data_IF_865755043501
#
_entry.id   IF_865755043501
#
_cell.length_a   1.000
_cell.length_b   1.000
_cell.length_c   1.000
_cell.angle_alpha   90.00
_cell.angle_beta   90.00
_cell.angle_gamma   90.00
#
_symmetry.space_group_name_H-M   'P 1'
#
loop_
_entity.id
_entity.type
_entity.pdbx_description
1 polymer ?
#
# COMPACT_ATOMS: atom_id res chain seq x y z
N UNK A 1 -8.07 -3.24 -7.67
CA UNK A 1 -7.64 -2.25 -6.80
C UNK A 1 -8.49 -3.06 -5.41
N UNK A 2 -8.44 -2.66 -4.17
CA UNK A 2 -8.42 -3.31 -2.74
C UNK A 2 -9.78 -4.52 -2.88
N UNK A 3 -10.35 -4.48 -3.90
CA UNK A 3 -11.70 -5.85 -4.12
C UNK A 3 -10.45 -7.00 -4.17
N UNK A 4 -9.75 -6.60 -5.01
CA UNK A 4 -8.94 -8.04 -5.35
C UNK A 4 -9.34 -8.63 -6.80
N UNK A 5 -10.62 -8.24 -7.05
CA UNK A 5 -10.60 -9.17 -8.83
C UNK A 5 -9.77 -8.56 -9.91
N UNK A 6 -8.91 -9.04 -10.49
CA UNK A 6 -7.76 -9.37 -11.22
C UNK A 6 -7.96 -8.15 -11.87
N UNK A 7 -8.98 -7.87 -12.86
CA UNK A 7 -9.63 -6.95 -13.81
C UNK A 7 -10.78 -6.60 -13.88
N UNK A 8 -11.29 -5.49 -13.87
CA UNK A 8 -12.28 -4.82 -14.01
C UNK A 8 -12.72 -2.97 -13.51
N UNK A 9 -13.82 -2.73 -13.90
CA UNK A 9 -14.37 -1.66 -13.16
C UNK A 9 -16.22 -1.66 -13.50
N UNK A 10 -16.44 -1.16 -12.71
CA UNK A 10 -17.96 -0.85 -13.15
C UNK A 10 -18.47 0.22 -12.91
N UNK A 11 -19.44 0.70 -13.96
CA UNK A 11 -19.86 1.85 -14.19
C UNK A 11 -21.75 1.12 -13.83
N UNK A 12 -22.24 2.32 -12.41
CA UNK A 12 -23.46 1.97 -12.52
C UNK A 12 -24.62 3.35 -11.99
N UNK A 13 -25.65 3.26 -12.41
CA UNK A 13 -26.60 4.79 -13.02
C UNK A 13 -27.74 4.45 -14.04
N UNK A 14 -28.48 5.42 -13.92
CA UNK A 14 -29.81 5.54 -14.68
C UNK A 14 -29.46 4.35 -16.00
N UNK A 15 -30.77 3.85 -16.60
CA UNK A 15 -30.52 3.28 -17.73
C UNK A 15 -30.32 3.62 -18.80
N UNK A 16 -30.55 5.06 -19.11
CA UNK A 16 -29.86 5.51 -20.25
C UNK A 16 -28.60 6.47 -20.32
N UNK A 17 -28.31 6.84 -18.86
CA UNK A 17 -26.47 6.59 -18.83
C UNK A 17 -26.03 5.37 -19.27
N UNK A 18 -25.93 4.25 -18.63
CA UNK A 18 -25.60 2.85 -18.57
C UNK A 18 -25.47 2.62 -20.76
N UNK A 19 -27.19 2.78 -21.22
CA UNK A 19 -27.12 2.54 -22.10
C UNK A 19 -26.26 3.40 -23.36
N UNK A 20 -26.06 4.54 -23.10
CA UNK A 20 -24.99 5.51 -23.45
C UNK A 20 -23.58 4.79 -23.09
N UNK A 21 -23.55 4.62 -22.44
CA UNK A 21 -21.66 4.12 -21.50
C UNK A 21 -21.26 2.71 -22.42
N UNK A 22 -22.08 2.20 -22.48
CA UNK A 22 -22.05 0.42 -23.47
C UNK A 22 -21.97 0.73 -24.70
N UNK A 23 -22.69 2.02 -25.84
CA UNK A 23 -22.23 2.32 -26.90
C UNK A 23 -20.42 2.27 -26.91
N UNK A 24 -20.18 3.64 -26.39
CA UNK A 24 -18.65 4.11 -25.91
C UNK A 24 -17.81 3.01 -25.71
N UNK A 25 -17.94 1.67 -24.78
CA UNK A 25 -17.29 0.98 -24.27
C UNK A 25 -16.95 0.56 -25.38
N UNK A 26 -17.68 0.23 -26.23
CA UNK A 26 -17.80 -0.65 -27.71
C UNK A 26 -16.66 -0.24 -28.39
N UNK A 27 -16.85 1.38 -28.80
CA UNK A 27 -16.23 1.97 -29.09
C UNK A 27 -14.92 2.09 -29.40
N UNK A 28 -14.57 2.50 -27.44
CA UNK A 28 -13.03 2.32 -27.36
C UNK A 28 -12.42 0.71 -27.15
N UNK A 29 -13.38 -0.35 -27.90
CA UNK A 29 -12.69 -1.43 -27.78
C UNK A 29 -12.68 -2.56 -26.34
N UNK A 30 -13.26 -2.16 -25.64
CA UNK A 30 -13.79 -2.42 -24.22
C UNK A 30 -15.27 -3.26 -24.38
N UNK A 31 -15.34 -4.08 -25.24
CA UNK A 31 -16.06 -4.70 -25.52
C UNK A 31 -16.14 -6.39 -25.78
N UNK A 32 -15.50 -7.10 -24.81
CA UNK A 32 -15.00 -7.86 -24.56
C UNK A 32 -15.86 -9.69 -24.56
N UNK A 33 -15.62 -10.36 -25.28
CA UNK A 33 -15.91 -11.71 -25.50
C UNK A 33 -15.85 -12.69 -24.33
N UNK A 34 -16.63 -13.81 -24.21
CA UNK A 34 -16.20 -14.62 -22.71
C UNK A 34 -16.19 -14.17 -21.38
N UNK A 35 -16.47 -12.81 -21.23
CA UNK A 35 -16.30 -11.37 -20.14
C UNK A 35 -16.84 -12.33 -18.91
N UNK A 36 -17.17 -13.58 -18.69
CA UNK A 36 -18.18 -13.95 -17.38
C UNK A 36 -17.25 -14.69 -17.01
N UNK A 37 -15.70 -14.90 -17.28
CA UNK A 37 -14.56 -15.73 -16.06
C UNK A 37 -14.22 -14.55 -15.09
N UNK A 38 -13.93 -13.14 -15.69
CA UNK A 38 -13.65 -12.07 -15.18
C UNK A 38 -14.73 -11.81 -14.14
N UNK A 39 -15.85 -11.48 -14.92
CA UNK A 39 -17.42 -11.22 -13.87
C UNK A 39 -17.28 -12.17 -12.59
N UNK A 40 -16.80 -13.20 -12.84
CA UNK A 40 -17.24 -14.19 -11.90
C UNK A 40 -16.09 -13.40 -11.06
N UNK A 41 -14.70 -13.49 -11.08
CA UNK A 41 -13.86 -12.71 -9.69
C UNK A 41 -14.46 -11.27 -9.86
N UNK A 42 -15.33 -10.70 -10.14
CA UNK A 42 -15.28 -9.49 -9.55
C UNK A 42 -17.26 -9.68 -8.45
N UNK A 43 -17.65 -10.97 -9.02
CA UNK A 43 -18.90 -11.25 -8.16
C UNK A 43 -18.41 -11.68 -6.95
N UNK A 44 -17.73 -12.73 -6.55
CA UNK A 44 -16.68 -12.96 -5.07
C UNK A 44 -15.82 -11.82 -4.80
N UNK A 45 -15.24 -11.05 -5.67
CA UNK A 45 -14.52 -9.63 -4.74
C UNK A 45 -15.71 -8.44 -4.01
N UNK A 46 -16.90 -8.79 -4.81
CA UNK A 46 -17.76 -7.94 -3.58
C UNK A 46 -18.69 -8.56 -2.55
N UNK A 47 -18.60 -9.85 -2.47
CA UNK A 47 -19.18 -10.43 -1.52
C UNK A 47 -17.75 -10.41 -0.30
N UNK A 48 -18.31 -9.52 0.62
CA UNK A 48 -17.72 -9.60 2.02
C UNK A 48 -16.85 -8.44 1.93
N UNK A 49 -16.89 -7.28 0.60
CA UNK A 49 -15.98 -6.36 0.87
C UNK A 49 -15.40 -5.65 1.32
N UNK A 50 -16.43 -4.94 2.49
CA UNK A 50 -16.52 -4.13 3.74
C UNK A 50 -15.66 -4.89 4.78
N UNK A 51 -15.83 -6.04 4.82
CA UNK A 51 -14.26 -6.77 6.20
C UNK A 51 -13.32 -6.38 5.39
N UNK A 52 -12.81 -6.63 3.92
CA UNK A 52 -11.91 -6.85 3.44
C UNK A 52 -10.76 -5.27 4.12
N UNK A 53 -11.45 -3.85 3.35
CA UNK A 53 -11.58 -2.70 3.55
C UNK A 53 -11.02 -2.21 4.37
N UNK A 54 -12.02 -2.65 5.72
CA UNK A 54 -12.28 -2.15 7.38
C UNK A 54 -10.50 -2.71 7.52
N UNK A 55 -10.38 -3.62 7.18
CA UNK A 55 -9.08 -4.35 7.64
C UNK A 55 -7.64 -3.63 7.23
N UNK A 56 -7.94 -3.42 5.52
CA UNK A 56 -7.02 -2.54 5.39
C UNK A 56 -7.01 -1.09 5.93
N UNK A 57 -7.91 -0.62 6.14
CA UNK A 57 -7.77 0.88 7.06
C UNK A 57 -7.16 0.92 8.27
N UNK A 58 -7.17 -0.56 9.01
CA UNK A 58 -6.46 -0.90 10.32
C UNK A 58 -5.07 -1.00 9.93
N UNK A 59 -4.77 -1.69 9.27
CA UNK A 59 -3.88 -1.64 9.69
C UNK A 59 -2.89 -0.68 8.30
N UNK A 60 -3.34 0.16 7.99
CA UNK A 60 -3.22 1.11 7.20
C UNK A 60 -2.73 2.16 8.12
N UNK A 61 -3.45 2.24 9.26
CA UNK A 61 -3.34 3.37 10.42
C UNK A 61 -2.39 2.68 11.54
N UNK A 62 -2.44 1.40 11.52
CA UNK A 62 -1.10 0.57 12.59
C UNK A 62 0.02 1.04 12.18
N UNK A 63 0.23 1.07 10.78
CA UNK A 63 1.77 1.07 9.87
C UNK A 63 1.60 2.71 10.36
N UNK A 64 0.83 3.63 10.29
CA UNK A 64 1.13 5.12 10.01
C UNK A 64 1.88 5.23 11.77
N UNK A 65 0.91 4.69 12.61
CA UNK A 65 1.20 4.92 13.94
C UNK A 65 2.89 4.46 14.15
N UNK A 66 3.66 3.21 13.69
CA UNK A 66 4.66 2.91 13.81
C UNK A 66 5.22 3.75 13.06
N UNK A 67 5.12 4.39 12.12
CA UNK A 67 6.15 5.54 11.23
C UNK A 67 6.05 6.95 12.24
N UNK A 68 4.91 6.89 12.86
CA UNK A 68 4.50 8.80 13.61
C UNK A 68 5.52 8.12 15.15
N UNK A 69 5.53 7.01 15.80
CA UNK A 69 6.36 6.54 16.95
C UNK A 69 7.91 6.54 16.58
N UNK A 70 8.09 5.76 15.45
CA UNK A 70 9.57 5.54 15.17
C UNK A 70 10.12 5.98 14.29
N UNK A 71 9.89 7.25 13.19
CA UNK A 71 10.55 7.68 12.34
C UNK A 71 11.21 8.74 12.70
N UNK A 72 11.07 9.61 13.79
CA UNK A 72 11.84 10.14 14.11
C UNK A 72 11.84 11.72 13.91
N UNK A 73 13.26 11.86 13.78
CA UNK A 73 13.77 13.43 12.69
C UNK A 73 13.96 12.78 11.00
N UNK A 74 14.26 11.60 10.65
CA UNK A 74 14.00 11.38 9.41
C UNK A 74 12.67 10.90 8.39
N UNK A 75 11.73 10.72 8.90
CA UNK A 75 10.42 10.89 8.16
C UNK A 75 9.57 10.49 9.35
N UNK A 76 8.15 11.20 8.89
CA UNK A 76 6.79 11.06 9.78
C UNK A 76 5.40 10.80 8.92
N UNK A 77 4.41 10.09 9.29
CA UNK A 77 3.17 10.01 9.30
C UNK A 77 2.08 10.31 10.29
N UNK A 78 1.02 10.78 9.82
CA UNK A 78 -0.04 11.28 10.56
C UNK A 78 -1.40 10.19 10.42
N UNK A 79 -0.94 9.70 11.58
CA UNK A 79 -2.07 8.49 11.97
C UNK A 79 -3.53 8.84 11.80
N UNK A 80 -4.16 10.79 12.10
CA UNK A 80 -5.14 10.97 12.57
C UNK A 80 -5.92 11.39 10.72
N UNK A 81 -4.75 11.36 9.91
CA UNK A 81 -5.24 11.67 8.51
C UNK A 81 -4.64 10.65 7.85
N UNK A 82 -5.17 9.38 8.13
CA UNK A 82 -4.85 8.25 7.07
C UNK A 82 -6.69 7.62 7.68
N UNK A 83 -7.26 7.95 6.98
CA UNK A 83 -8.91 7.47 6.75
C UNK A 83 -9.22 6.23 6.00
N UNK A 84 -7.84 5.74 4.90
CA UNK A 84 -8.43 4.72 4.41
C UNK A 84 -6.86 3.39 4.20
N UNK A 85 -7.12 2.98 2.85
CA UNK A 85 -5.90 2.06 3.04
C UNK A 85 -4.11 2.63 2.62
N UNK A 86 -4.46 4.09 2.42
CA UNK A 86 -3.13 4.82 1.89
C UNK A 86 -2.42 5.14 3.23
N UNK A 87 -1.13 5.20 3.42
CA UNK A 87 -0.42 6.25 4.00
C UNK A 87 1.14 6.84 3.51
N UNK A 88 0.90 8.22 3.54
CA UNK A 88 2.16 9.16 3.28
C UNK A 88 2.97 9.22 4.62
N UNK A 89 3.96 8.71 3.76
CA UNK A 89 5.40 8.89 4.78
C UNK A 89 6.45 10.19 3.99
N UNK A 90 5.96 10.87 4.77
CA UNK A 90 7.40 12.23 4.62
C UNK A 90 8.47 12.21 5.13
N UNK A 91 9.33 12.46 4.24
CA UNK A 91 10.43 12.37 4.48
C UNK A 91 10.59 13.60 5.10
N UNK A 92 11.48 13.83 6.18
CA UNK A 92 11.52 15.33 6.51
C UNK A 92 13.18 15.55 7.06
N UNK A 93 13.96 14.61 7.29
CA UNK A 93 15.77 14.83 6.98
C UNK A 93 16.01 15.28 5.57
N UNK A 94 16.77 16.19 5.27
CA UNK A 94 16.76 17.06 4.07
C UNK A 94 18.31 16.05 3.53
N UNK A 95 18.66 14.72 4.42
CA UNK A 95 19.56 14.12 3.66
C UNK A 95 19.85 12.77 3.05
N UNK A 96 17.82 12.36 3.77
CA UNK A 96 17.88 11.21 3.11
C UNK A 96 16.91 11.41 2.23
N UNK A 97 16.90 10.69 1.45
CA UNK A 97 15.60 10.94 0.18
C UNK A 97 14.78 9.68 0.12
N UNK A 98 13.67 9.64 0.10
CA UNK A 98 12.72 8.59 -0.58
C UNK A 98 13.10 7.57 -0.62
N UNK A 99 13.63 7.95 -2.16
CA UNK A 99 14.49 6.59 -2.65
C UNK A 99 15.34 6.09 -1.87
N UNK A 100 16.49 6.51 -1.13
CA UNK A 100 17.25 5.59 -0.32
C UNK A 100 16.38 4.77 0.49
N UNK A 101 15.66 5.06 1.84
CA UNK A 101 14.57 5.31 2.30
C UNK A 101 13.64 3.60 1.92
N UNK A 102 13.16 3.75 0.95
CA UNK A 102 12.65 2.66 -0.07
C UNK A 102 13.41 1.47 -0.46
N UNK A 103 14.82 2.02 -0.92
CA UNK A 103 15.41 0.47 -0.95
C UNK A 103 16.17 0.05 0.03
N UNK A 104 16.41 0.37 1.35
CA UNK A 104 16.34 0.28 2.58
C UNK A 104 15.11 -0.87 3.12
N UNK A 105 13.99 -0.50 2.77
CA UNK A 105 12.79 -0.88 2.89
C UNK A 105 12.93 -2.28 2.20
N UNK A 106 13.26 -2.65 0.82
CA UNK A 106 12.89 -3.37 -0.04
C UNK A 106 13.96 -4.46 0.54
N UNK A 107 15.37 -4.10 0.92
CA UNK A 107 16.84 -5.18 0.72
C UNK A 107 16.24 -6.28 1.26
N UNK A 108 15.52 -6.50 2.36
CA UNK A 108 15.50 -7.69 3.41
C UNK A 108 16.62 -8.21 3.76
N UNK A 109 16.66 -8.53 4.91
CA UNK A 109 18.23 -9.09 5.57
C UNK A 109 18.13 -10.03 4.71
N UNK A 110 19.60 -9.92 3.82
CA UNK A 110 19.96 -10.86 3.17
C UNK A 110 21.26 -11.67 3.88
N UNK A 111 21.85 -11.32 5.43
CA UNK A 111 22.20 -11.64 5.98
C UNK A 111 21.46 -12.42 7.22
N UNK A 112 21.19 -13.76 6.92
CA UNK A 112 20.71 -14.06 8.43
C UNK A 112 21.12 -14.44 9.65
N UNK A 113 19.91 -13.12 10.40
CA UNK A 113 20.34 -13.22 11.75
C UNK A 113 18.55 -14.07 12.77
N UNK A 114 18.48 -15.18 11.78
CA UNK A 114 17.72 -15.88 12.91
C UNK A 114 16.23 -15.73 13.06
N UNK A 115 15.70 -14.74 12.74
CA UNK A 115 13.97 -14.48 13.24
C UNK A 115 13.36 -14.26 11.85
N UNK A 116 12.35 -15.26 11.74
CA UNK A 116 11.32 -14.59 10.53
C UNK A 116 10.81 -13.49 9.95
N UNK A 117 11.11 -12.34 11.21
CA UNK A 117 10.03 -11.56 11.40
C UNK A 117 11.38 -10.23 11.23
N UNK A 118 12.82 -10.25 11.17
CA UNK A 118 13.41 -9.53 10.78
C UNK A 118 13.17 -9.55 8.66
N UNK A 119 13.29 -10.30 8.12
CA UNK A 119 13.20 -10.69 7.17
C UNK A 119 12.52 -10.28 5.93
N UNK A 120 11.54 -9.61 6.45
CA UNK A 120 10.90 -9.23 5.78
C UNK A 120 10.91 -7.60 4.61
N UNK A 121 10.95 -8.33 3.18
CA UNK A 121 11.00 -7.01 2.35
C UNK A 121 9.47 -6.18 2.26
N UNK A 122 10.02 -5.31 2.29
CA UNK A 122 8.81 -3.88 2.58
C UNK A 122 8.65 -3.22 1.40
N UNK A 123 7.81 -3.00 0.13
CA UNK A 123 7.54 -2.37 -0.77
C UNK A 123 6.47 -1.73 -0.67
N UNK A 124 7.35 -0.15 -1.29
CA UNK A 124 6.79 1.04 -0.92
C UNK A 124 7.27 1.96 -2.29
N UNK A 125 6.09 2.94 -2.66
CA UNK A 125 6.23 3.63 -3.95
C UNK A 125 6.95 4.82 -3.17
N UNK A 126 7.69 5.59 -4.37
CA UNK A 126 7.72 7.16 -4.47
C UNK A 126 6.90 7.76 -5.01
N UNK A 127 6.45 8.42 -4.28
CA UNK A 127 5.07 9.39 -4.58
C UNK A 127 5.77 11.22 -5.28
N UNK A 128 6.61 11.37 -4.36
CA UNK A 128 6.96 13.48 -4.49
C UNK A 128 8.69 12.85 -4.01
N UNK A 129 8.96 14.14 -4.41
CA UNK A 129 10.73 14.20 -3.71
C UNK A 129 10.93 14.25 -2.51
N UNK A 130 9.64 13.81 -1.69
CA UNK A 130 9.73 14.27 0.05
C UNK A 130 8.75 12.79 0.79
N UNK A 131 8.33 12.31 -0.62
CA UNK A 131 6.44 11.60 -0.69
C UNK A 131 7.22 9.70 -0.34
N UNK A 132 6.98 8.75 0.41
CA UNK A 132 6.38 7.67 0.12
C UNK A 132 5.34 6.88 0.39
N UNK A 133 4.65 6.40 -0.63
CA UNK A 133 3.63 6.14 0.01
C UNK A 133 3.20 4.64 -0.16
N UNK A 134 2.72 4.08 1.23
CA UNK A 134 2.64 2.78 1.32
C UNK A 134 0.79 2.36 1.23
N UNK A 135 0.25 1.82 0.19
CA UNK A 135 -0.94 1.10 0.49
C UNK A 135 -1.29 -0.41 0.51
N UNK A 136 -1.99 -0.33 1.73
CA UNK A 136 -2.65 -1.45 2.45
C UNK A 136 -3.82 -2.42 1.31
N UNK A 137 -3.89 -3.93 1.60
CA UNK A 137 -4.32 -3.82 0.37
C UNK A 137 -4.88 -5.57 1.23
N UNK A 138 -5.81 -6.33 0.90
CA UNK A 138 -6.33 -8.05 0.97
C UNK A 138 -5.03 -8.81 1.52
N UNK A 139 -4.19 -8.52 0.54
CA UNK A 139 -3.13 -9.40 0.85
C UNK A 139 -2.35 -9.30 1.71
N UNK A 140 -1.70 -7.96 1.65
CA UNK A 140 -1.47 -7.38 3.41
C UNK A 140 -1.88 -8.15 5.10
N UNK A 141 -1.42 -9.11 5.39
CA UNK A 141 -2.05 -9.46 6.56
C UNK A 141 -1.91 -8.57 7.54
N UNK A 142 -2.44 -9.04 8.89
CA UNK A 142 -2.25 -8.14 9.94
C UNK A 142 -0.94 -9.08 10.90
N UNK A 143 -0.07 -10.17 10.20
CA UNK A 143 0.64 -10.29 10.49
C UNK A 143 2.13 -9.46 9.53
N UNK A 144 1.17 -9.47 8.09
CA UNK A 144 2.72 -8.76 7.23
C UNK A 144 2.76 -6.94 7.80
N UNK A 145 1.72 -6.37 8.33
CA UNK A 145 1.76 -5.31 8.64
C UNK A 145 2.92 -5.13 9.91
N UNK A 146 2.94 -6.17 10.77
CA UNK A 146 3.56 -5.83 11.83
C UNK A 146 5.06 -6.39 11.56
N UNK A 147 5.44 -6.84 10.78
CA UNK A 147 6.83 -7.32 9.99
C UNK A 147 7.02 -5.72 9.09
N UNK A 148 6.35 -5.47 8.49
CA UNK A 148 6.56 -4.30 7.91
C UNK A 148 6.67 -2.99 8.98
N UNK A 149 6.67 -2.86 10.09
CA UNK A 149 6.31 -1.53 11.08
C UNK A 149 8.09 -2.09 11.87
N UNK A 150 7.92 -3.43 12.30
CA UNK A 150 9.04 -3.73 12.88
C UNK A 150 10.24 -3.39 11.99
N UNK A 151 10.12 -3.48 10.56
CA UNK A 151 11.06 -3.58 9.34
C UNK A 151 11.67 -2.24 9.42
N UNK A 152 10.68 -1.33 9.34
CA UNK A 152 10.61 -0.18 9.57
C UNK A 152 11.39 0.46 10.78
N UNK A 153 10.91 -0.08 11.65
CA UNK A 153 11.51 0.11 12.82
C UNK A 153 13.27 0.19 12.80
N UNK A 154 13.59 -1.10 12.32
CA UNK A 154 15.23 -0.99 11.92
C UNK A 154 15.90 -0.83 11.17
N UNK A 155 15.02 0.03 9.88
CA UNK A 155 15.87 0.54 8.83
C UNK A 155 15.89 2.23 9.17
N UNK A 156 15.25 2.66 10.00
CA UNK A 156 15.31 4.15 11.08
C UNK A 156 16.61 3.91 11.85
N UNK A 157 16.70 2.98 12.80
CA UNK A 157 17.53 2.54 13.88
C UNK A 157 19.08 2.72 12.96
N UNK A 158 18.82 1.63 12.13
CA UNK A 158 20.12 1.41 11.11
C UNK A 158 20.38 2.60 10.57
N UNK A 159 19.50 3.67 9.96
CA UNK A 159 20.10 4.89 9.60
C UNK A 159 20.59 5.95 10.32
N UNK A 160 19.49 5.58 11.51
CA UNK A 160 20.63 6.70 12.73
C UNK A 160 21.67 6.33 13.31
N UNK A 161 21.92 4.63 13.31
CA UNK A 161 23.15 4.49 13.64
C UNK A 161 24.58 4.64 12.69
N UNK A 162 24.22 4.18 11.84
CA UNK A 162 25.03 4.53 10.42
C UNK A 162 25.95 6.06 10.68
N UNK A 163 24.79 7.44 10.51
CA UNK A 163 24.69 8.71 10.75
C UNK A 163 25.66 8.59 9.22
N UNK A 164 25.14 9.47 8.41
CA UNK A 164 25.60 11.03 8.46
C UNK A 164 26.31 11.41 9.54
N UNK A 165 27.58 10.35 9.66
CA UNK A 165 29.23 10.88 10.20
C UNK A 165 30.24 11.24 9.22
N UNK A 166 29.82 12.18 8.68
CA UNK A 166 30.38 13.13 8.47
C UNK A 166 29.09 14.53 7.74
#
# INVERSE_FOLDING_TARGET
QGLGAPVGSVLAGPCELVARARRLRKALGGGMRQAGVVAAAGIVALAGYEETLLADHRHAKMFARAVAEHGAALCTAWPDKVDTNIVMVTVTDPRVTPEMLRQQLLAGDAGGSGTEEADAAVLVGVWSERELRAVFHRDVSHADTLRAAHRFRLVIDNLRAEKILR
#
